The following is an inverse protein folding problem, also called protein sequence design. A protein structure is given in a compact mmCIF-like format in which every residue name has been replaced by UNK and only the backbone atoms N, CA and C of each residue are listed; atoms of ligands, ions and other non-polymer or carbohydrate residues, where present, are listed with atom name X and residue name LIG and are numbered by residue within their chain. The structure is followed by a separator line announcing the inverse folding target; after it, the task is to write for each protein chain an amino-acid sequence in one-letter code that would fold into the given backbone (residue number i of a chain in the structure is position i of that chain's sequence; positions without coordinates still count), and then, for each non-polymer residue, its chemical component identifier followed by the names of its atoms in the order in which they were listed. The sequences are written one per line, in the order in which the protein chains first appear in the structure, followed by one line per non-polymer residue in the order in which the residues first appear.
data_IF_268219341299
#
_entry.id   IF_268219341299
#
_cell.length_a   1.000
_cell.length_b   1.000
_cell.length_c   1.000
_cell.angle_alpha   90.00
_cell.angle_beta   90.00
_cell.angle_gamma   90.00
#
_symmetry.space_group_name_H-M   'P 1'
#
loop_
_entity.id
_entity.type
_entity.pdbx_description
1 polymer ?
#
# COMPACT_ATOMS: atom_id res chain seq x y z
N UNK A 1 -38.83 31.13 28.48
CA UNK A 1 -38.47 31.04 27.67
C UNK A 1 -37.62 29.49 27.94
N UNK A 2 -37.49 28.46 27.24
CA UNK A 2 -37.08 27.29 27.33
C UNK A 2 -36.03 27.10 26.18
N UNK A 3 -34.81 27.27 26.42
CA UNK A 3 -33.69 26.98 26.05
C UNK A 3 -33.65 25.64 25.21
N UNK A 4 -34.09 25.45 24.01
CA UNK A 4 -33.82 24.03 23.21
C UNK A 4 -32.29 24.28 23.42
N UNK A 5 -31.67 23.15 23.77
CA UNK A 5 -30.66 22.43 23.01
C UNK A 5 -30.06 22.21 21.73
N UNK A 6 -29.73 22.80 21.06
CA UNK A 6 -29.14 22.47 20.29
C UNK A 6 -28.63 20.81 20.08
N UNK A 7 -28.81 20.08 19.22
CA UNK A 7 -28.23 18.76 19.20
C UNK A 7 -27.38 18.73 18.88
N UNK A 8 -26.33 18.24 19.25
CA UNK A 8 -25.11 17.77 18.87
C UNK A 8 -24.64 17.77 17.26
N UNK A 9 -24.35 18.26 16.56
CA UNK A 9 -23.56 18.17 15.18
C UNK A 9 -23.50 16.86 14.39
N UNK A 10 -24.10 16.12 14.07
CA UNK A 10 -23.85 14.25 13.61
C UNK A 10 -21.96 14.41 13.82
N UNK A 11 -21.52 13.60 14.31
CA UNK A 11 -20.16 13.27 14.44
C UNK A 11 -19.37 12.11 13.69
N UNK A 12 -19.12 13.02 12.76
CA UNK A 12 -18.24 12.92 11.30
C UNK A 12 -16.92 11.21 11.62
N UNK A 13 -17.80 10.40 10.99
CA UNK A 13 -17.60 8.85 10.92
C UNK A 13 -16.41 9.10 10.13
N UNK A 14 -15.18 8.92 10.86
CA UNK A 14 -13.60 9.22 10.29
C UNK A 14 -13.79 8.04 8.92
N UNK A 15 -14.01 6.74 9.42
CA UNK A 15 -13.99 5.76 8.11
C UNK A 15 -14.74 6.61 6.70
N UNK A 16 -15.69 6.94 6.81
CA UNK A 16 -16.88 7.43 5.63
C UNK A 16 -15.88 8.42 5.39
N UNK A 17 -15.70 9.41 6.09
CA UNK A 17 -15.03 10.32 5.55
C UNK A 17 -13.64 10.42 4.52
N UNK A 18 -12.68 9.45 4.81
CA UNK A 18 -11.89 9.19 4.14
C UNK A 18 -12.24 8.33 2.74
N UNK A 19 -13.17 7.49 3.21
CA UNK A 19 -13.90 6.47 2.04
C UNK A 19 -14.17 7.60 0.89
N UNK A 20 -14.83 8.66 1.36
CA UNK A 20 -15.24 9.94 0.63
C UNK A 20 -14.32 10.50 -0.72
N UNK A 21 -13.16 10.92 0.78
CA UNK A 21 -11.68 11.61 -0.02
C UNK A 21 -11.35 10.35 -0.98
N UNK A 22 -11.38 9.54 -0.81
CA UNK A 22 -10.74 8.08 -2.05
C UNK A 22 -12.02 8.08 -2.78
N UNK A 23 -13.13 8.22 -2.72
CA UNK A 23 -14.12 7.94 -4.05
C UNK A 23 -13.73 9.05 -4.53
N UNK A 24 -14.05 10.45 -4.42
CA UNK A 24 -13.46 11.69 -4.99
C UNK A 24 -12.61 11.87 -5.70
N UNK A 25 -11.07 11.04 -5.36
CA UNK A 25 -10.26 10.90 -6.33
C UNK A 25 -10.10 9.81 -6.92
N UNK A 26 -10.96 9.17 -6.81
CA UNK A 26 -10.98 7.90 -7.62
C UNK A 26 -11.93 8.39 -9.03
N UNK A 27 -12.91 8.94 -8.55
CA UNK A 27 -13.80 9.35 -10.36
C UNK A 27 -13.21 10.80 -10.78
N UNK A 28 -12.05 11.53 -10.04
CA UNK A 28 -11.00 12.43 -10.99
C UNK A 28 -10.01 11.77 -11.98
N UNK A 29 -9.80 10.35 -11.45
CA UNK A 29 -8.95 9.81 -11.84
C UNK A 29 -7.19 10.03 -11.40
N UNK A 30 -7.41 10.75 -9.99
CA UNK A 30 -5.85 11.20 -9.24
C UNK A 30 -5.81 10.19 -8.32
N UNK A 31 -5.97 9.52 -7.98
CA UNK A 31 -5.35 8.43 -7.36
C UNK A 31 -3.83 7.53 -7.68
N UNK A 32 -3.12 7.16 -6.57
CA UNK A 32 -1.67 7.02 -6.58
C UNK A 32 -1.81 5.88 -7.63
N UNK A 33 -2.46 5.05 -7.73
CA UNK A 33 -2.51 3.53 -8.49
C UNK A 33 -2.92 4.24 -10.18
N UNK A 34 -3.20 5.37 -10.48
CA UNK A 34 -4.06 5.49 -11.47
C UNK A 34 -2.88 6.55 -12.62
N UNK A 35 -1.87 6.99 -11.59
CA UNK A 35 -0.91 8.03 -12.08
C UNK A 35 0.89 7.10 -12.75
N UNK A 36 1.20 7.45 -13.31
CA UNK A 36 2.17 7.08 -13.69
C UNK A 36 3.53 7.48 -13.14
N UNK A 37 3.45 8.53 -12.56
CA UNK A 37 4.63 9.30 -12.46
C UNK A 37 4.72 9.45 -10.57
N UNK A 38 4.46 8.85 -9.82
CA UNK A 38 4.08 9.11 -8.60
C UNK A 38 5.11 8.12 -7.39
N UNK A 39 5.92 7.30 -8.14
CA UNK A 39 6.80 6.29 -7.29
C UNK A 39 6.99 6.89 -5.96
N UNK A 40 7.62 8.12 -5.51
CA UNK A 40 8.47 8.52 -4.43
C UNK A 40 7.16 8.87 -3.79
N UNK A 41 6.13 9.45 -4.42
CA UNK A 41 5.09 10.05 -3.28
C UNK A 41 4.33 8.83 -2.56
N UNK A 42 4.54 7.47 -3.06
CA UNK A 42 4.18 6.38 -2.66
C UNK A 42 5.19 5.88 -1.72
N UNK A 43 6.54 6.42 -1.08
CA UNK A 43 7.15 6.09 -0.04
C UNK A 43 7.21 7.04 0.87
N UNK A 44 6.20 7.03 1.75
CA UNK A 44 6.46 8.22 2.87
C UNK A 44 6.75 7.68 3.97
N UNK A 45 7.95 8.21 4.10
CA UNK A 45 8.53 8.32 5.62
C UNK A 45 8.26 9.26 6.66
N UNK A 46 8.38 9.08 8.20
CA UNK A 46 8.45 10.14 9.38
C UNK A 46 9.83 10.10 9.12
N UNK A 47 10.64 11.45 8.80
CA UNK A 47 11.97 11.37 9.29
C UNK A 47 12.35 11.67 10.68
N UNK A 48 11.61 11.74 11.42
CA UNK A 48 12.00 11.87 12.47
C UNK A 48 12.71 10.37 13.52
N UNK A 49 11.43 9.78 13.32
CA UNK A 49 11.42 7.94 13.72
C UNK A 49 12.01 7.23 12.68
N UNK A 50 12.08 7.36 11.56
CA UNK A 50 12.62 6.67 10.41
C UNK A 50 11.36 5.61 9.78
N UNK A 51 10.26 5.59 10.34
CA UNK A 51 9.54 4.70 9.81
C UNK A 51 8.19 4.97 8.76
N UNK A 52 8.45 4.04 7.85
CA UNK A 52 7.48 4.16 6.78
C UNK A 52 5.67 3.89 7.39
N UNK A 53 5.26 5.50 6.84
CA UNK A 53 3.83 5.02 6.21
C UNK A 53 2.86 4.15 5.85
N UNK A 54 1.97 3.13 5.83
CA UNK A 54 1.78 2.05 6.12
C UNK A 54 0.18 1.99 5.81
N UNK A 55 -0.54 1.41 4.87
CA UNK A 55 -1.85 1.30 4.82
C UNK A 55 -2.21 2.56 3.97
N UNK A 56 -3.75 2.83 4.36
CA UNK A 56 -4.35 3.71 3.77
C UNK A 56 -3.62 5.16 4.00
N UNK A 57 -2.64 5.29 5.43
CA UNK A 57 -1.85 6.91 5.13
C UNK A 57 -1.29 6.96 3.85
N UNK A 58 -0.99 5.73 3.47
CA UNK A 58 0.59 5.82 2.30
C UNK A 58 -0.87 6.50 1.28
N UNK A 59 -1.69 5.97 1.10
CA UNK A 59 -2.54 6.62 -0.57
C UNK A 59 -2.86 8.01 0.15
N UNK A 60 -3.40 8.30 1.25
CA UNK A 60 -3.70 9.41 1.48
C UNK A 60 -2.86 10.57 1.44
N UNK A 61 -1.33 9.98 1.80
CA UNK A 61 -0.44 11.42 1.57
C UNK A 61 0.36 11.30 -0.05
N UNK A 62 0.67 10.44 -0.37
CA UNK A 62 0.26 10.45 -2.13
C UNK A 62 -0.84 10.83 -2.24
N UNK A 63 -1.77 11.05 -2.35
CA UNK A 63 -2.94 11.64 -2.86
C UNK A 63 -2.91 13.56 -2.37
N UNK A 64 -1.54 13.98 -1.34
CA UNK A 64 -1.66 15.20 -1.37
C UNK A 64 -0.95 15.92 -2.75
N UNK A 65 0.23 14.95 -3.50
CA UNK A 65 0.33 15.63 -4.63
C UNK A 65 1.45 16.57 -4.46
N UNK A 66 2.46 15.85 -3.38
CA UNK A 66 3.65 16.26 -2.85
C UNK A 66 5.13 15.08 -3.26
N UNK A 67 5.99 15.68 -3.98
CA UNK A 67 7.03 15.14 -3.95
C UNK A 67 8.34 14.26 -2.99
N UNK A 68 8.54 15.05 -1.97
CA UNK A 68 9.42 14.76 -0.78
C UNK A 68 8.89 14.01 -0.25
N UNK A 69 9.17 12.38 0.04
CA UNK A 69 8.51 11.68 0.90
C UNK A 69 8.27 11.92 2.34
N UNK A 70 9.01 13.12 2.98
CA UNK A 70 9.07 12.92 4.61
C UNK A 70 7.94 13.99 4.67
N UNK A 71 7.05 13.36 5.95
CA UNK A 71 5.97 13.24 6.51
C UNK A 71 6.33 13.66 8.39
N UNK A 72 5.66 14.59 8.94
CA UNK A 72 5.43 14.79 10.55
C UNK A 72 4.66 15.54 10.73
N UNK A 73 4.53 15.18 11.97
CA UNK A 73 3.80 16.21 13.25
C UNK A 73 4.18 17.59 13.37
N UNK A 74 3.55 18.52 13.39
CA UNK A 74 3.99 20.06 13.52
C UNK A 74 4.48 19.66 15.16
N UNK A 75 4.57 19.01 15.97
CA UNK A 75 5.64 18.58 17.32
C UNK A 75 6.63 18.00 17.28
N UNK A 76 6.75 17.34 15.63
CA UNK A 76 8.08 16.46 15.36
C UNK A 76 8.96 17.70 14.73
N UNK A 77 8.07 18.54 14.17
CA UNK A 77 9.10 19.25 13.53
C UNK A 77 9.81 20.46 14.75
N UNK A 78 8.51 20.90 15.16
CA UNK A 78 9.16 21.70 16.59
C UNK A 78 10.36 20.95 17.64
N UNK A 79 9.92 19.51 17.78
CA UNK A 79 11.42 18.81 18.60
C UNK A 79 13.01 19.45 17.64
N UNK A 80 12.52 19.58 16.60
CA UNK A 80 14.07 18.98 15.53
C UNK A 80 14.10 20.39 15.07
N UNK A 81 13.38 21.81 16.02
CA UNK A 81 13.85 23.65 15.59
C UNK A 81 13.37 23.60 13.95
N UNK A 82 12.32 23.18 13.89
CA UNK A 82 11.85 22.97 12.02
C UNK A 82 10.60 24.00 11.96
N UNK A 83 10.00 24.90 11.79
CA UNK A 83 9.00 25.45 11.82
C UNK A 83 8.06 25.26 10.19
N UNK A 84 6.80 25.02 10.83
CA UNK A 84 5.89 24.68 9.04
C UNK A 84 5.62 26.31 9.00
N UNK A 85 5.56 26.70 8.03
CA UNK A 85 5.28 27.65 7.51
C UNK A 85 4.17 28.30 7.26
N UNK A 86 3.70 29.95 8.26
CA UNK A 86 2.89 30.26 7.89
C UNK A 86 1.50 30.04 6.75
N UNK A 87 0.68 29.88 7.32
CA UNK A 87 -0.66 29.50 6.28
C UNK A 87 -0.61 28.09 5.78
N UNK A 88 0.57 26.84 5.45
CA UNK A 88 0.13 25.91 5.64
C UNK A 88 -0.90 24.47 6.04
N UNK A 89 -1.32 23.95 5.06
CA UNK A 89 -2.46 23.11 5.53
C UNK A 89 -1.49 21.84 5.38
N UNK A 90 -2.16 21.07 6.59
CA UNK A 90 -1.75 19.92 6.82
C UNK A 90 -2.57 18.94 6.31
N UNK A 91 -1.68 17.63 5.96
CA UNK A 91 -2.33 16.56 5.47
C UNK A 91 -2.82 15.66 6.63
N UNK A 92 -4.42 15.27 6.76
CA UNK A 92 -4.96 13.92 7.64
C UNK A 92 -4.69 12.73 7.21
N UNK A 93 -3.97 12.00 8.49
CA UNK A 93 -3.61 10.73 8.57
C UNK A 93 -4.42 9.71 9.93
N UNK A 94 -4.15 8.86 9.57
CA UNK A 94 -5.26 8.09 10.87
C UNK A 94 -4.26 6.86 11.68
N UNK A 95 -4.41 6.76 12.68
CA UNK A 95 -3.79 5.74 13.35
C UNK A 95 -5.24 4.84 14.87
N UNK A 96 -4.87 3.61 14.44
CA UNK A 96 -5.15 2.73 15.06
C UNK A 96 -4.80 2.84 16.77
N UNK A 97 -5.67 3.23 17.54
CA UNK A 97 -4.84 3.52 19.07
C UNK A 97 -5.89 2.72 19.73
N UNK A 98 -5.20 1.54 21.15
CA UNK A 98 -5.89 0.96 21.96
C UNK A 98 -6.41 2.46 22.71
N UNK A 99 -8.00 2.34 23.45
CA UNK A 99 -8.84 2.95 23.98
C UNK A 99 -8.45 3.13 25.71
N UNK A 100 -8.35 3.60 26.49
CA UNK A 100 -9.02 3.30 27.50
C UNK A 100 -10.09 2.72 28.21
N UNK A 101 -10.64 2.27 29.05
CA UNK A 101 -11.94 1.72 29.21
C UNK A 101 -12.80 3.16 29.77
N UNK A 102 -12.43 4.17 30.08
CA UNK A 102 -13.16 5.23 30.54
C UNK A 102 -13.25 6.05 28.78
N UNK A 103 -12.38 5.97 27.73
CA UNK A 103 -12.75 6.31 26.55
C UNK A 103 -13.43 5.67 26.05
N UNK A 104 -13.04 4.40 25.75
CA UNK A 104 -14.46 2.92 25.19
C UNK A 104 -15.52 3.49 25.24
N UNK A 105 -16.14 3.59 26.93
CA UNK A 105 -17.33 3.97 26.88
C UNK A 105 -17.99 5.36 26.47
N UNK A 106 -16.77 6.39 25.79
CA UNK A 106 -17.19 7.60 25.51
C UNK A 106 -17.17 7.56 23.80
N UNK A 107 -16.61 6.97 23.03
CA UNK A 107 -16.17 6.59 21.48
C UNK A 107 -17.46 5.69 21.29
N UNK A 108 -18.48 6.47 20.48
CA UNK A 108 -19.38 6.20 19.74
C UNK A 108 -19.29 5.34 18.73
N UNK A 109 -19.51 5.34 17.28
CA UNK A 109 -19.48 4.64 16.32
C UNK A 109 -18.18 4.03 15.55
N UNK A 110 -16.74 5.21 16.08
CA UNK A 110 -15.47 4.69 15.72
C UNK A 110 -14.96 3.79 16.56
N UNK A 111 -15.73 3.04 17.71
CA UNK A 111 -15.19 2.93 18.26
C UNK A 111 -15.45 0.83 17.55
N UNK A 112 -13.77 0.18 17.44
CA UNK A 112 -13.99 -1.56 17.31
C UNK A 112 -13.51 -2.01 18.33
N UNK A 113 -14.24 -3.44 18.97
CA UNK A 113 -13.95 -4.23 19.99
C UNK A 113 -13.12 -5.29 19.00
N UNK A 114 -11.42 -5.40 19.44
CA UNK A 114 -11.50 -6.83 19.51
C UNK A 114 -10.69 -7.72 21.01
N UNK A 115 -11.61 -8.76 20.28
CA UNK A 115 -11.10 -9.75 21.40
C UNK A 115 -9.51 -10.59 21.69
N UNK A 116 -8.91 -9.89 22.95
CA UNK A 116 -7.77 -10.42 22.75
C UNK A 116 -7.58 -11.47 24.38
N UNK A 117 -7.41 -12.60 23.93
CA UNK A 117 -6.99 -13.83 24.98
C UNK A 117 -5.14 -13.06 25.57
N UNK A 118 -5.42 -12.90 26.40
CA UNK A 118 -3.62 -12.83 27.35
C UNK A 118 -4.19 -13.25 29.11
N UNK A 119 -3.91 -14.71 29.20
CA UNK A 119 -3.70 -14.82 30.71
C UNK A 119 -5.12 -15.71 31.56
N UNK A 120 -6.28 -16.04 31.09
CA UNK A 120 -7.02 -16.38 31.21
C UNK A 120 -8.63 -15.72 31.65
N UNK A 121 -8.27 -14.16 31.80
CA UNK A 121 -9.49 -12.88 31.82
C UNK A 121 -9.55 -12.63 30.32
N UNK A 122 -10.96 -13.13 29.87
CA UNK A 122 -11.39 -11.84 28.29
C UNK A 122 -11.14 -10.58 28.62
N UNK A 123 -10.09 -9.79 28.70
CA UNK A 123 -10.09 -8.30 28.63
C UNK A 123 -10.67 -7.65 26.99
N UNK A 124 -11.49 -7.05 27.00
CA UNK A 124 -12.14 -6.46 25.37
C UNK A 124 -11.42 -4.98 25.59
N UNK A 125 -10.54 -5.32 24.50
CA UNK A 125 -9.42 -4.37 24.33
C UNK A 125 -10.83 -3.67 23.03
N UNK A 126 -10.54 -2.43 23.41
CA UNK A 126 -11.41 -1.31 22.80
C UNK A 126 -10.48 -0.03 22.09
N UNK A 127 -10.51 -0.75 20.24
CA UNK A 127 -9.56 0.41 19.46
C UNK A 127 -10.25 1.57 18.93
N UNK A 128 -9.83 2.95 18.63
CA UNK A 128 -10.59 3.68 18.17
C UNK A 128 -9.53 4.60 16.93
N UNK A 129 -10.30 4.92 15.37
CA UNK A 129 -9.53 5.57 14.65
C UNK A 129 -9.14 6.74 14.68
N UNK A 130 -8.16 7.04 15.35
CA UNK A 130 -7.84 8.72 15.62
C UNK A 130 -7.29 9.31 14.47
N UNK A 131 -7.34 10.51 14.18
CA UNK A 131 -6.61 11.30 13.21
C UNK A 131 -5.87 12.25 13.78
N UNK A 132 -4.50 12.24 12.95
CA UNK A 132 -3.58 13.41 13.22
C UNK A 132 -3.10 14.23 12.02
N UNK A 133 -2.85 15.21 11.86
CA UNK A 133 -2.26 16.21 11.34
C UNK A 133 -0.56 16.06 11.02
N UNK A 134 -0.16 15.66 9.66
CA UNK A 134 0.88 15.54 9.24
C UNK A 134 1.42 16.50 8.49
N UNK A 135 3.12 17.34 8.38
CA UNK A 135 3.16 18.15 7.24
C UNK A 135 4.05 17.60 6.53
N UNK A 136 4.18 17.73 5.48
CA UNK A 136 5.48 17.43 4.16
C UNK A 136 6.20 18.12 4.58
N UNK A 137 7.91 17.79 4.37
CA UNK A 137 9.09 18.54 4.84
C UNK A 137 9.21 19.78 3.87
N UNK A 138 8.79 20.04 2.68
CA UNK A 138 8.26 21.09 1.84
C UNK A 138 7.29 21.87 2.18
N UNK A 139 7.04 22.06 3.31
CA UNK A 139 6.15 23.13 4.00
C UNK A 139 7.21 23.20 5.28
N UNK A 140 7.88 22.94 5.26
CA UNK A 140 8.76 23.26 6.68
C UNK A 140 10.29 23.90 6.48
N UNK A 141 10.63 24.97 6.97
CA UNK A 141 11.57 25.59 6.96
C UNK A 141 12.80 24.97 8.20
N UNK A 142 13.60 25.08 7.86
CA UNK A 142 14.86 24.50 8.37
C UNK A 142 15.16 22.92 8.08
N UNK A 143 14.32 22.04 7.74
CA UNK A 143 14.53 20.89 7.13
C UNK A 143 15.37 20.64 6.36
N UNK A 144 16.58 19.40 6.58
CA UNK A 144 17.47 18.75 5.43
C UNK A 144 17.11 18.98 4.42
N UNK A 145 18.01 19.54 3.27
CA UNK A 145 17.38 19.17 1.79
C UNK A 145 17.20 17.29 1.46
N UNK A 146 16.63 17.04 0.65
CA UNK A 146 16.34 15.51 0.53
C UNK A 146 17.71 15.71 -0.61
N UNK A 147 18.62 14.71 -0.09
CA UNK A 147 20.03 14.13 -0.46
C UNK A 147 19.18 13.50 -1.91
N UNK A 148 19.21 14.40 -3.23
CA UNK A 148 18.78 13.19 -4.53
C UNK A 148 19.34 12.01 -4.00
N UNK A 149 18.69 10.64 -4.28
CA UNK A 149 19.15 9.57 -4.31
C UNK A 149 19.91 9.56 -5.37
N UNK A 150 21.40 9.42 -5.61
CA UNK A 150 21.86 9.02 -6.40
C UNK A 150 21.48 8.65 -7.85
N UNK A 151 20.57 8.56 -8.57
CA UNK A 151 20.30 6.92 -8.86
C UNK A 151 19.14 6.64 -7.96
N UNK A 152 18.17 5.63 -8.57
CA UNK A 152 17.83 4.30 -7.54
C UNK A 152 19.33 3.62 -7.57
N UNK A 153 19.46 3.41 -6.52
CA UNK A 153 20.88 2.52 -6.20
C UNK A 153 20.61 0.87 -6.70
N UNK A 154 19.47 0.69 -7.75
CA UNK A 154 19.50 -0.43 -8.79
C UNK A 154 18.77 -0.09 -9.80
N UNK A 155 19.46 -0.49 -10.95
CA UNK A 155 18.31 -1.25 -12.48
C UNK A 155 16.83 -1.11 -12.03
N UNK A 156 15.86 -0.63 -12.41
CA UNK A 156 14.31 -1.09 -12.05
C UNK A 156 14.03 -2.29 -12.57
N UNK A 157 14.42 -2.57 -13.91
CA UNK A 157 14.09 -3.82 -14.27
C UNK A 157 14.86 -5.01 -13.94
N UNK A 158 16.10 -4.89 -12.98
CA UNK A 158 16.66 -5.99 -12.73
C UNK A 158 15.87 -6.17 -11.59
N UNK A 159 15.47 -5.12 -10.55
CA UNK A 159 14.71 -5.55 -9.39
C UNK A 159 13.24 -5.77 -9.49
N UNK A 160 12.57 -5.24 -10.82
CA UNK A 160 11.37 -5.90 -11.12
C UNK A 160 11.45 -7.29 -11.58
N UNK A 161 12.45 -7.55 -12.23
CA UNK A 161 12.50 -9.49 -12.65
C UNK A 161 13.22 -10.13 -11.39
N UNK A 162 13.93 -9.85 -10.29
CA UNK A 162 14.28 -10.13 -8.50
C UNK A 162 13.20 -10.49 -8.53
N UNK A 163 12.12 -9.94 -7.98
CA UNK A 163 11.12 -10.12 -7.66
C UNK A 163 10.19 -11.26 -8.53
N UNK A 164 9.64 -11.12 -9.71
CA UNK A 164 9.16 -12.35 -10.33
C UNK A 164 10.00 -13.31 -10.05
N UNK A 165 11.33 -13.16 -10.28
CA UNK A 165 11.96 -15.12 -9.94
C UNK A 165 12.13 -15.18 -8.32
N UNK A 166 11.94 -14.75 -7.89
CA UNK A 166 12.04 -14.60 -6.38
C UNK A 166 10.73 -15.41 -6.00
N UNK A 167 9.33 -15.30 -6.57
CA UNK A 167 8.15 -15.72 -6.53
C UNK A 167 8.60 -17.38 -7.16
N UNK A 168 8.58 -17.11 -8.00
CA UNK A 168 8.65 -19.06 -9.08
C UNK A 168 9.78 -19.46 -8.06
N UNK A 169 10.65 -18.89 -7.28
CA UNK A 169 11.74 -19.82 -7.00
C UNK A 169 11.23 -20.12 -5.70
N UNK A 170 10.92 -19.86 -5.04
CA UNK A 170 10.45 -19.56 -3.37
C UNK A 170 9.32 -20.29 -3.44
N UNK A 171 8.33 -19.77 -4.37
CA UNK A 171 6.77 -20.38 -3.87
C UNK A 171 6.27 -21.13 -4.91
N UNK A 172 6.85 -21.80 -6.06
CA UNK A 172 6.46 -22.59 -7.27
C UNK A 172 5.61 -22.04 -8.09
N UNK A 173 5.13 -21.13 -7.90
CA UNK A 173 4.47 -19.75 -9.39
C UNK A 173 4.87 -19.99 -10.48
N UNK A 174 3.74 -20.39 -11.25
CA UNK A 174 4.40 -20.67 -12.61
C UNK A 174 3.92 -19.26 -13.48
N UNK A 175 4.98 -19.17 -14.07
CA UNK A 175 4.26 -17.96 -15.03
C UNK A 175 5.15 -18.42 -16.62
N UNK A 176 3.62 -18.20 -17.53
CA UNK A 176 3.67 -18.88 -18.81
C UNK A 176 3.67 -17.78 -19.87
N UNK A 177 4.25 -17.70 -20.82
CA UNK A 177 3.98 -16.79 -21.78
C UNK A 177 3.16 -17.13 -22.57
N UNK A 178 1.55 -17.10 -22.97
CA UNK A 178 1.00 -17.99 -24.00
C UNK A 178 -0.52 -16.49 -24.17
N UNK A 179 -0.96 -16.60 -25.49
CA UNK A 179 -2.06 -15.75 -25.64
C UNK A 179 -2.24 -14.47 -25.79
N UNK A 180 -2.80 -13.49 -25.51
CA UNK A 180 -3.09 -12.02 -25.57
C UNK A 180 -3.34 -11.39 -25.52
N UNK A 181 -3.82 -11.91 -23.41
CA UNK A 181 -3.87 -11.56 -22.27
C UNK A 181 -3.45 -11.97 -21.62
N UNK A 182 -3.46 -10.66 -20.51
CA UNK A 182 -2.85 -10.96 -18.91
C UNK A 182 -3.04 -11.27 -18.34
N UNK A 183 -3.30 -12.67 -17.28
CA UNK A 183 -4.20 -12.83 -15.86
C UNK A 183 -3.71 -14.04 -15.26
N UNK A 184 -4.29 -13.99 -13.60
CA UNK A 184 -3.85 -14.99 -12.88
C UNK A 184 -5.06 -15.83 -12.92
N UNK A 185 -4.21 -17.08 -13.06
CA UNK A 185 -5.47 -18.49 -13.04
C UNK A 185 -5.49 -19.03 -11.60
N UNK A 186 -6.18 -18.86 -11.04
CA UNK A 186 -6.24 -19.34 -9.12
C UNK A 186 -6.25 -20.64 -8.95
N UNK A 187 -6.63 -21.80 -10.17
CA UNK A 187 -7.14 -23.41 -10.11
C UNK A 187 -5.63 -23.92 -10.47
N UNK A 188 -4.76 -23.00 -11.16
CA UNK A 188 -3.85 -23.66 -11.90
C UNK A 188 -2.16 -23.27 -11.26
N UNK A 189 -2.68 -22.36 -10.39
CA UNK A 189 -1.91 -21.26 -9.80
C UNK A 189 -0.27 -20.75 -10.91
N UNK A 190 -1.27 -20.12 -11.59
CA UNK A 190 -0.13 -19.69 -12.97
C UNK A 190 -0.42 -18.30 -13.03
N UNK A 191 0.06 -17.52 -13.34
CA UNK A 191 0.42 -16.20 -13.98
C UNK A 191 0.58 -16.45 -15.70
N UNK A 192 -0.23 -15.94 -16.21
CA UNK A 192 -0.10 -15.88 -18.15
C UNK A 192 0.18 -15.08 -18.30
N UNK A 193 0.75 -14.98 -19.21
CA UNK A 193 1.34 -13.07 -19.76
C UNK A 193 1.23 -13.41 -21.33
N UNK A 194 1.20 -12.35 -22.09
CA UNK A 194 1.54 -12.20 -23.52
C UNK A 194 2.93 -12.73 -23.52
N UNK A 195 3.59 -13.12 -24.59
CA UNK A 195 4.85 -13.10 -25.05
C UNK A 195 5.37 -11.61 -25.31
N UNK A 196 6.57 -11.47 -24.50
CA UNK A 196 7.72 -10.58 -23.97
C UNK A 196 7.57 -9.27 -25.06
N UNK A 197 7.57 -9.21 -26.50
CA UNK A 197 7.61 -9.06 -27.86
C UNK A 197 6.04 -8.16 -28.13
N UNK A 198 5.25 -8.60 -27.45
CA UNK A 198 3.71 -7.76 -27.61
C UNK A 198 3.56 -6.50 -26.96
N UNK A 199 4.53 -6.79 -25.43
CA UNK A 199 4.28 -5.74 -25.02
C UNK A 199 4.79 -4.45 -25.77
N UNK A 200 4.52 -3.03 -25.39
CA UNK A 200 5.32 -1.94 -26.08
C UNK A 200 6.37 -1.31 -25.69
N UNK A 201 6.30 -2.11 -24.11
CA UNK A 201 7.93 -1.65 -23.23
C UNK A 201 8.30 -2.65 -22.45
N UNK A 202 9.79 -2.51 -22.23
CA UNK A 202 9.76 -3.51 -20.83
C UNK A 202 9.49 -3.22 -19.22
N UNK A 203 8.96 -1.66 -19.34
CA UNK A 203 7.97 -1.44 -18.19
C UNK A 203 6.72 -1.94 -18.52
N UNK A 204 5.78 -1.85 -19.65
CA UNK A 204 4.65 -2.12 -19.55
C UNK A 204 4.58 -3.90 -19.39
N UNK A 205 5.77 -4.56 -19.42
CA UNK A 205 5.21 -5.57 -19.04
C UNK A 205 6.12 -5.79 -17.67
N UNK A 206 7.06 -5.21 -17.27
CA UNK A 206 7.02 -5.88 -15.44
C UNK A 206 5.75 -5.21 -14.60
N UNK A 207 5.16 -4.07 -14.74
CA UNK A 207 3.77 -3.09 -14.46
C UNK A 207 2.74 -4.49 -14.79
N UNK A 208 2.19 -5.34 -15.62
CA UNK A 208 1.59 -5.78 -15.95
C UNK A 208 1.68 -7.56 -15.11
N UNK A 209 3.21 -7.35 -15.41
CA UNK A 209 3.43 -8.79 -14.26
C UNK A 209 3.10 -9.03 -13.23
N UNK A 210 3.77 -7.27 -12.85
CA UNK A 210 3.51 -7.82 -11.18
C UNK A 210 2.27 -7.74 -10.34
N UNK A 211 1.04 -6.78 -11.45
CA UNK A 211 -0.27 -6.76 -10.91
C UNK A 211 -0.83 -8.27 -11.15
N UNK A 212 -0.31 -9.02 -11.76
CA UNK A 212 -1.19 -10.30 -12.04
C UNK A 212 -0.41 -11.34 -10.83
N UNK A 213 1.35 -11.49 -10.96
CA UNK A 213 1.37 -11.46 -9.46
C UNK A 213 0.83 -11.36 -8.06
N UNK A 214 0.43 -10.28 -8.28
CA UNK A 214 -0.25 -9.70 -6.68
C UNK A 214 -1.67 -10.73 -6.55
N UNK A 215 -2.08 -11.04 -7.44
CA UNK A 215 -3.26 -11.69 -7.23
C UNK A 215 -3.30 -13.01 -6.99
N UNK A 216 -1.87 -13.44 -7.21
CA UNK A 216 -1.03 -14.50 -6.86
C UNK A 216 -1.06 -14.87 -5.30
N UNK A 217 -0.88 -13.84 -4.78
CA UNK A 217 -0.67 -13.93 -3.00
C UNK A 217 -1.95 -14.15 -2.35
N UNK A 218 -3.12 -14.30 -3.05
CA UNK A 218 -4.19 -15.07 -2.50
C UNK A 218 -4.38 -16.65 -2.32
N UNK A 219 -3.51 -17.30 -2.90
CA UNK A 219 -3.57 -18.55 -3.17
C UNK A 219 -3.07 -19.57 -1.51
N UNK A 220 -3.44 -20.20 -1.18
CA UNK A 220 -3.17 -21.41 0.02
C UNK A 220 -1.80 -21.35 -0.16
N UNK A 221 -0.81 -21.51 -0.75
CA UNK A 221 1.07 -21.65 -0.74
C UNK A 221 1.60 -20.38 -0.60
N UNK A 222 0.81 -19.18 -0.17
CA UNK A 222 1.59 -18.01 -0.03
C UNK A 222 1.01 -17.40 0.75
N UNK A 223 -0.04 -16.04 0.58
CA UNK A 223 -0.77 -15.68 1.79
C UNK A 223 -2.01 -16.15 2.43
N UNK A 224 -2.42 -17.44 1.61
CA UNK A 224 -3.91 -17.90 2.09
C UNK A 224 -4.85 -16.40 2.30
N UNK A 225 -4.85 -15.60 1.39
CA UNK A 225 -6.02 -14.14 2.06
C UNK A 225 -7.57 -14.79 2.06
N UNK A 226 -7.74 -15.81 1.69
CA UNK A 226 -9.07 -16.54 1.57
C UNK A 226 -10.18 -15.42 1.79
N UNK A 227 -10.13 -15.47 3.55
CA UNK A 227 -11.17 -14.44 4.34
C UNK A 227 -11.51 -13.04 4.04
N UNK A 228 -10.19 -12.55 3.14
CA UNK A 228 -10.49 -11.28 2.66
C UNK A 228 -11.46 -11.58 1.56
N UNK A 229 -12.27 -12.63 0.79
CA UNK A 229 -13.01 -12.70 0.40
C UNK A 229 -14.50 -13.54 0.99
N UNK A 230 -14.38 -14.42 1.83
CA UNK A 230 -15.50 -14.30 2.26
C UNK A 230 -16.77 -13.47 3.18
N UNK A 231 -16.12 -12.59 3.00
CA UNK A 231 -17.48 -11.58 3.50
C UNK A 231 -18.14 -11.10 2.06
N UNK A 232 -17.97 -11.55 0.69
CA UNK A 232 -18.23 -10.96 -0.43
C UNK A 232 -18.46 -11.69 -1.60
N UNK A 233 -19.90 -11.79 -2.71
CA UNK A 233 -20.03 -12.68 -3.30
C UNK A 233 -20.09 -12.27 -4.94
N UNK A 234 -19.93 -12.86 -5.79
CA UNK A 234 -19.34 -12.56 -7.24
C UNK A 234 -19.11 -11.48 -7.50
N UNK A 235 -18.88 -10.40 -7.95
CA UNK A 235 -18.30 -9.48 -8.82
C UNK A 235 -18.25 -8.50 -7.76
N UNK A 236 -18.49 -8.74 -6.65
CA UNK A 236 -18.14 -7.62 -5.91
C UNK A 236 -16.83 -8.05 -4.53
N UNK A 237 -16.82 -9.51 -4.64
CA UNK A 237 -15.00 -10.09 -3.98
C UNK A 237 -14.13 -10.03 -5.15
N UNK A 238 -14.53 -10.21 -6.06
CA UNK A 238 -13.63 -10.04 -7.50
C UNK A 238 -13.41 -8.57 -7.63
N UNK A 239 -14.01 -7.00 -7.59
CA UNK A 239 -13.45 -6.14 -7.80
C UNK A 239 -12.66 -5.50 -6.83
N UNK A 240 -12.80 -5.83 -5.33
CA UNK A 240 -12.19 -5.85 -4.05
C UNK A 240 -10.72 -6.61 -4.30
N UNK A 241 -10.42 -7.67 -4.81
CA UNK A 241 -9.20 -8.28 -5.43
C UNK A 241 -8.40 -7.64 -5.98
N UNK A 242 -9.20 -6.87 -7.41
CA UNK A 242 -8.05 -6.27 -8.35
C UNK A 242 -7.95 -4.56 -7.85
N UNK A 243 -9.37 -4.19 -6.92
CA UNK A 243 -8.20 -2.85 -6.09
C UNK A 243 -7.13 -3.07 -5.15
N UNK A 244 -6.93 -4.37 -3.99
CA UNK A 244 -6.07 -5.14 -3.84
C UNK A 244 -4.76 -5.20 -4.81
N UNK A 245 -4.83 -5.86 -5.85
CA UNK A 245 -3.66 -6.00 -7.05
C UNK A 245 -3.33 -4.49 -7.13
N UNK A 246 -4.21 -4.05 -7.69
CA UNK A 246 -3.78 -1.88 -8.38
C UNK A 246 -3.27 -1.43 -7.08
N UNK A 247 -3.41 -1.60 -5.98
CA UNK A 247 -2.86 -0.31 -5.28
C UNK A 247 -1.66 -1.61 -5.05
N UNK A 248 -1.57 -2.80 -5.02
CA UNK A 248 -0.06 -3.37 -4.66
C UNK A 248 1.04 -3.56 -5.51
N UNK A 249 0.51 -3.75 -6.93
CA UNK A 249 1.28 -3.24 -7.95
C UNK A 249 1.70 -1.55 -7.93
N UNK A 250 0.82 -0.43 -7.79
CA UNK A 250 1.62 0.58 -7.51
C UNK A 250 2.79 0.68 -6.53
N UNK A 251 2.26 -0.12 -5.60
CA UNK A 251 3.78 -0.02 -4.17
C UNK A 251 4.75 -0.40 -4.76
N UNK A 252 4.51 -2.12 -5.90
CA UNK A 252 5.90 -2.77 -5.94
C UNK A 252 6.40 -1.90 -7.30
N UNK A 253 5.98 -0.83 -7.90
CA UNK A 253 6.26 0.24 -9.05
C UNK A 253 6.92 1.16 -8.32
N UNK A 254 6.13 1.86 -7.07
CA UNK A 254 7.15 2.49 -6.18
C UNK A 254 8.35 2.13 -5.62
N UNK A 255 8.58 0.68 -5.05
CA UNK A 255 9.51 0.69 -4.46
C UNK A 255 10.62 -0.01 -5.47
N UNK A 256 10.54 -0.67 -6.92
CA UNK A 256 10.97 -1.10 -7.78
C UNK A 256 11.41 -0.65 -9.01
N UNK A 257 10.56 1.13 -8.96
CA UNK A 257 11.26 1.80 -9.92
C UNK A 257 10.39 1.93 -11.37
N UNK A 258 10.09 0.81 -11.34
CA UNK A 258 9.06 0.18 -12.51
C UNK A 258 7.82 1.79 -12.89
N UNK A 259 7.60 2.17 -13.55
CA UNK A 259 6.57 2.65 -13.50
C UNK A 259 5.16 2.28 -14.05
N UNK A 260 4.37 2.61 -13.76
CA UNK A 260 3.03 2.33 -13.81
C UNK A 260 2.70 2.12 -15.30
N UNK A 261 2.32 1.16 -15.99
CA UNK A 261 1.96 1.97 -17.48
C UNK A 261 0.78 2.66 -17.74
N UNK A 262 0.74 3.28 -18.80
CA UNK A 262 -0.38 3.82 -19.17
C UNK A 262 -1.64 3.13 -20.02
N UNK A 263 -1.04 1.81 -20.39
CA UNK A 263 -1.78 1.02 -21.04
C UNK A 263 -3.06 -0.01 -19.75
N UNK A 264 -1.46 -0.62 -18.61
CA UNK A 264 -2.53 -0.72 -17.61
C UNK A 264 -3.66 -0.11 -17.19
N UNK A 265 -3.07 1.65 -16.75
CA UNK A 265 -3.97 2.27 -16.64
C UNK A 265 -5.75 2.18 -17.11
N UNK A 266 -5.14 2.63 -18.27
CA UNK A 266 -6.71 2.33 -19.32
C UNK A 266 -7.00 1.01 -19.20
N UNK A 267 -7.26 -0.11 -19.29
CA UNK A 267 -7.19 -1.74 -19.02
C UNK A 267 -7.91 -1.78 -17.66
N UNK A 268 -7.77 -0.79 -16.64
CA UNK A 268 -8.56 -0.89 -15.66
C UNK A 268 -9.55 0.11 -14.87
N UNK A 269 -9.54 1.07 -15.67
CA UNK A 269 -10.65 2.24 -16.01
C UNK A 269 -11.89 1.70 -15.94
N UNK A 270 -11.71 0.45 -16.23
CA UNK A 270 -13.30 -0.08 -16.31
C UNK A 270 -13.83 -0.74 -14.99
N UNK A 271 -12.95 -1.01 -13.72
CA UNK A 271 -13.42 -1.46 -12.65
C UNK A 271 -13.68 -0.10 -11.70
N UNK A 272 -12.96 0.94 -11.91
CA UNK A 272 -13.54 2.09 -11.31
C UNK A 272 -14.96 2.33 -10.27
N UNK A 273 -15.65 1.87 -11.38
CA UNK A 273 -17.56 1.80 -11.06
C UNK A 273 -17.46 0.73 -10.25
N UNK A 274 -17.21 -0.21 -10.17
CA UNK A 274 -17.60 -0.92 -8.93
C UNK A 274 -16.44 -0.79 -7.72
N UNK A 275 -15.26 0.01 -8.07
CA UNK A 275 -14.39 -0.05 -6.42
C UNK A 275 -15.29 1.01 -6.05
N UNK A 276 -16.15 2.45 -6.81
CA UNK A 276 -16.66 3.29 -5.80
C UNK A 276 -17.90 2.99 -5.25
N UNK A 277 -18.53 1.86 -6.26
CA UNK A 277 -19.37 1.10 -5.59
C UNK A 277 -19.09 0.32 -3.92
N UNK A 278 -18.21 -0.49 -4.16
CA UNK A 278 -17.75 -1.11 -2.80
C UNK A 278 -17.29 -0.51 -1.36
N UNK A 279 -16.67 0.85 -2.19
CA UNK A 279 -15.95 1.47 -0.86
C UNK A 279 -17.16 2.44 -0.61
N UNK A 280 -18.15 2.73 -1.21
CA UNK A 280 -19.48 3.66 -0.76
C UNK A 280 -20.07 2.92 0.23
N UNK A 281 -20.78 1.77 -0.58
CA UNK A 281 -21.36 0.57 0.45
C UNK A 281 -20.68 0.26 2.11
N UNK A 282 -19.01 -0.34 2.12
CA UNK A 282 -18.44 -0.33 3.05
C UNK A 282 -17.05 0.63 3.03
N UNK A 283 -17.03 1.64 4.04
CA UNK A 283 -16.07 2.02 4.49
C UNK A 283 -15.09 1.58 4.67
N UNK A 284 -14.74 0.44 5.38
CA UNK A 284 -13.97 -0.34 5.92
C UNK A 284 -13.17 -1.12 4.54
N UNK A 285 -13.93 -1.02 3.21
CA UNK A 285 -13.36 -2.21 1.91
C UNK A 285 -11.71 -1.34 1.80
N UNK A 286 -11.79 0.23 1.78
CA UNK A 286 -10.38 1.08 1.22
C UNK A 286 -9.14 0.54 1.90
N UNK A 287 -9.43 0.25 3.49
CA UNK A 287 -8.71 0.26 4.83
C UNK A 287 -8.10 -1.17 4.71
N UNK A 288 -9.30 -2.08 4.23
CA UNK A 288 -8.77 -3.81 4.46
C UNK A 288 -7.62 -3.60 3.11
N UNK A 289 -8.56 -2.84 1.69
CA UNK A 289 -7.36 -3.32 1.09
C UNK A 289 -6.12 -2.79 0.66
N UNK A 290 -5.96 -1.58 1.27
CA UNK A 290 -4.66 -0.49 1.24
C UNK A 290 -3.88 -1.20 2.63
N UNK A 291 -4.53 -2.14 3.53
CA UNK A 291 -3.61 -2.87 4.56
C UNK A 291 -3.17 -4.68 4.00
N UNK A 292 -4.23 -4.87 3.12
CA UNK A 292 -3.50 -5.78 2.44
C UNK A 292 -2.61 -5.94 1.36
N UNK A 293 -2.84 -4.79 0.36
CA UNK A 293 -1.50 -4.84 -0.73
C UNK A 293 -0.26 -3.76 -0.18
N UNK A 294 -0.21 -3.57 1.05
CA UNK A 294 1.19 -3.22 1.77
C UNK A 294 1.95 -4.56 2.24
N UNK A 295 0.52 -5.49 3.24
CA UNK A 295 1.24 -6.90 3.54
C UNK A 295 1.84 -7.75 2.15
N UNK A 296 0.83 -7.42 1.11
CA UNK A 296 1.16 -8.40 -0.57
C UNK A 296 2.76 -7.90 -0.83
N UNK A 297 2.78 -6.11 -1.08
CA UNK A 297 4.14 -5.98 -1.28
C UNK A 297 5.13 -6.35 -0.75
N UNK A 298 4.83 -5.96 0.45
CA UNK A 298 5.88 -6.43 1.71
C UNK A 298 6.47 -8.39 1.71
N UNK A 299 5.40 -8.91 1.41
CA UNK A 299 5.22 -10.34 1.34
C UNK A 299 6.61 -10.52 -0.08
N UNK A 300 6.01 -9.80 -1.49
CA UNK A 300 6.56 -10.28 -3.13
C UNK A 300 7.96 -9.78 -2.57
N UNK A 301 8.32 -8.26 -2.15
CA UNK A 301 9.74 -7.58 -1.89
C UNK A 301 10.59 -8.52 -1.23
N UNK A 302 9.86 -9.19 0.32
CA UNK A 302 10.97 -10.19 1.11
C UNK A 302 11.20 -11.08 0.50
N UNK A 303 10.43 -11.69 -0.55
CA UNK A 303 10.92 -12.49 -1.42
C UNK A 303 12.24 -12.76 -1.86
N UNK A 304 11.98 -11.22 -2.76
CA UNK A 304 13.19 -10.75 -3.47
C UNK A 304 14.68 -10.92 -2.26
N UNK A 305 14.08 -9.91 -1.51
CA UNK A 305 15.53 -9.94 -0.33
C UNK A 305 16.18 -10.95 0.12
N UNK A 306 15.22 -11.91 0.38
CA UNK A 306 15.91 -13.23 0.73
C UNK A 306 16.56 -14.13 -0.40
N UNK A 307 16.34 -13.90 -1.03
CA UNK A 307 17.06 -14.97 -2.38
C UNK A 307 18.02 -14.02 -3.16
N UNK A 308 18.22 -12.20 -2.99
CA UNK A 308 19.75 -11.79 -3.12
C UNK A 308 20.47 -11.73 -1.95
N UNK A 309 19.62 -11.92 -0.70
CA UNK A 309 21.28 -12.56 0.38
C UNK A 309 21.52 -13.83 0.34
N UNK A 310 20.82 -14.78 -0.37
CA UNK A 310 21.22 -15.93 -0.80
C UNK A 310 22.45 -16.10 -1.82
N UNK A 311 21.82 -15.56 -2.81
CA UNK A 311 23.04 -14.88 -3.87
C UNK A 311 24.44 -14.87 -3.15
N UNK A 312 24.48 -13.44 -2.93
CA UNK A 312 25.81 -12.95 -1.71
C UNK A 312 26.45 -13.86 -1.08
N UNK A 313 25.57 -14.94 -0.69
CA UNK A 313 26.07 -15.77 0.07
C UNK A 313 26.97 -16.95 -0.69
N UNK A 314 26.21 -17.55 -1.57
CA UNK A 314 26.97 -18.19 -2.33
C UNK A 314 28.28 -17.80 -3.14
N UNK A 315 28.01 -16.92 -3.66
CA UNK A 315 29.27 -15.79 -4.32
C UNK A 315 30.62 -15.96 -3.34
N UNK A 316 30.00 -15.36 -2.21
CA UNK A 316 30.92 -15.60 -0.88
C UNK A 316 31.73 -16.71 -0.80
N UNK A 317 30.48 -17.42 -0.65
CA UNK A 317 31.37 -18.99 0.20
C UNK A 317 32.21 -19.60 -1.38
N UNK A 318 31.82 -19.39 -2.75
CA UNK A 318 32.62 -19.33 -3.62
C UNK A 318 33.83 -18.73 -4.31
N UNK A 319 33.70 -17.68 -3.58
CA UNK A 319 35.38 -17.08 -3.45
C UNK A 319 35.91 -17.34 -2.51
N UNK A 320 35.74 -17.57 -1.54
CA UNK A 320 36.79 -18.27 -0.07
C UNK A 320 37.28 -19.67 -0.56
N UNK A 321 36.20 -20.68 -1.39
CA UNK A 321 36.92 -21.95 -1.77
C UNK A 321 37.92 -21.24 -3.19
N UNK A 322 37.87 -20.78 -3.67
CA UNK A 322 38.60 -20.41 -5.23
C UNK A 322 39.85 -19.94 -3.96
N UNK A 323 39.97 -19.33 -3.01
CA UNK A 323 40.92 -18.80 -2.84
C UNK A 323 41.89 -19.85 -1.78
N UNK A 324 41.07 -20.61 -1.28
CA UNK A 324 42.23 -21.83 -0.56
C UNK A 324 42.43 -22.93 -1.92
N UNK A 325 41.79 -22.91 -3.09
CA UNK A 325 42.54 -23.73 -3.78
C UNK A 325 43.44 -22.88 -4.37
N UNK A 326 44.20 -22.01 -4.82
CA UNK A 326 45.18 -21.20 -5.08
C UNK A 326 46.45 -21.10 -4.02
#
# INVERSE_FOLDING_TARGET
MSAQSEAPAPRVDVKSDIARTLIDAMERGDTPWQKPWSSQSLRPVNPTSNNAYRGINRILLALSGRDDPRWMTYQQAQANKWQVRRGEKGTQIVKLVELSPREAAQSGADAGGQAAEQGGEERQRAFALKRYTVFNAQQIDGVPELQAASGLEFDPIQRAEGVMAALQEKTGLLIVHKGSQACYLPELDEVRLPPKKKFNSVHDYYSTAMHEAAHSTLHAKRMDRKEALAKKWGDDAYAVEELRAEICSAILAAETGVPVSQAHIDNHAAYLRHWVKVVAADPMAIFSAAKDADLMAAYMLGLEKQRTGMAEHQEWVEEYDNARRA
#
